data_IF_395860863352
#
_entry.id   IF_395860863352
#
_cell.length_a   1.000
_cell.length_b   1.000
_cell.length_c   1.000
_cell.angle_alpha   90.00
_cell.angle_beta   90.00
_cell.angle_gamma   90.00
#
_symmetry.space_group_name_H-M   'P 1'
#
loop_
_entity.id
_entity.type
_entity.pdbx_description
1 polymer ?
#
# COMPACT_ATOMS: atom_id res chain seq x y z
N UNK A 1 -9.49 11.20 12.47
CA UNK A 1 -8.75 9.90 11.40
C UNK A 1 -7.64 10.74 11.60
N UNK A 2 -6.23 9.39 11.45
CA UNK A 2 -5.17 9.62 11.36
C UNK A 2 -4.41 8.89 10.27
N UNK A 3 -3.52 10.02 9.72
CA UNK A 3 -2.94 9.39 8.02
C UNK A 3 -1.17 9.32 8.18
N UNK A 4 -1.02 8.30 7.95
CA UNK A 4 0.63 7.94 7.76
C UNK A 4 1.06 8.05 6.28
N UNK A 5 2.28 7.98 6.15
CA UNK A 5 2.89 8.19 4.98
C UNK A 5 3.86 6.98 5.06
N UNK A 6 3.27 5.60 3.90
CA UNK A 6 4.58 4.94 4.09
C UNK A 6 5.84 5.16 3.31
N UNK A 7 7.00 4.94 3.61
CA UNK A 7 7.76 5.71 3.66
C UNK A 7 8.62 4.72 2.36
N UNK A 8 8.22 4.96 1.21
CA UNK A 8 8.93 4.50 -0.13
C UNK A 8 9.92 5.28 -0.79
N UNK A 9 10.69 4.23 -1.76
CA UNK A 9 11.79 5.14 -2.55
C UNK A 9 11.20 4.60 -4.05
N UNK A 10 11.26 5.67 -4.69
CA UNK A 10 11.08 5.42 -6.63
C UNK A 10 11.98 4.11 -6.86
N UNK A 11 12.15 2.83 -6.65
CA UNK A 11 12.86 1.63 -6.40
C UNK A 11 11.85 0.63 -5.79
N UNK A 12 11.80 -0.35 -7.01
CA UNK A 12 11.00 -1.94 -6.06
C UNK A 12 12.19 -2.77 -4.92
N UNK A 13 11.15 -2.38 -3.73
CA UNK A 13 11.24 -2.77 -2.08
C UNK A 13 10.63 -3.74 -1.88
N UNK A 14 11.13 -4.43 -0.99
CA UNK A 14 10.61 -5.25 0.07
C UNK A 14 10.92 -4.82 1.63
N UNK A 15 9.60 -4.80 2.38
CA UNK A 15 10.04 -4.30 4.05
C UNK A 15 8.93 -4.64 4.68
N UNK A 16 9.19 -5.02 6.02
CA UNK A 16 8.13 -5.03 7.12
C UNK A 16 7.97 -3.42 7.68
N UNK A 17 6.73 -3.81 7.88
CA UNK A 17 6.11 -2.57 8.36
C UNK A 17 4.69 -2.71 9.56
N UNK A 18 4.35 -2.04 10.67
CA UNK A 18 3.09 -1.92 11.08
C UNK A 18 2.10 -1.08 10.94
N UNK A 19 0.92 -2.21 10.40
CA UNK A 19 -0.12 -1.25 10.17
C UNK A 19 -1.53 -1.41 10.99
N UNK A 20 -1.59 -0.42 11.55
CA UNK A 20 -3.22 -0.90 12.75
C UNK A 20 -2.38 -1.81 13.36
N UNK A 21 -1.27 -2.15 13.91
CA UNK A 21 -1.01 -3.02 14.90
C UNK A 21 -0.76 -4.06 14.32
N UNK A 22 -0.90 -4.42 12.95
CA UNK A 22 -0.70 -5.75 12.63
C UNK A 22 0.82 -5.61 11.55
N UNK A 23 1.70 -6.62 12.05
CA UNK A 23 2.83 -6.75 11.57
C UNK A 23 2.85 -7.11 10.43
N UNK A 24 2.97 -6.80 8.73
CA UNK A 24 2.80 -7.15 7.40
C UNK A 24 4.59 -7.08 6.72
N UNK A 25 4.43 -7.74 5.70
CA UNK A 25 5.60 -7.14 4.71
C UNK A 25 5.54 -7.20 3.42
N UNK A 26 4.86 -5.72 2.96
CA UNK A 26 4.97 -5.20 1.97
C UNK A 26 5.77 -5.50 0.69
N UNK A 27 5.90 -5.85 -0.22
CA UNK A 27 6.68 -6.52 -1.63
C UNK A 27 5.81 -5.20 -2.69
N UNK A 28 6.68 -4.39 -3.31
CA UNK A 28 6.36 -3.23 -4.04
C UNK A 28 7.07 -3.40 -5.38
N UNK A 29 6.61 -3.02 -6.58
CA UNK A 29 7.39 -3.81 -7.85
C UNK A 29 6.56 -2.91 -9.10
N UNK A 30 7.86 -2.59 -10.06
CA UNK A 30 7.65 -1.77 -10.96
C UNK A 30 7.14 -2.96 -12.45
N UNK A 31 6.23 -3.00 -13.16
CA UNK A 31 6.09 -3.82 -14.13
C UNK A 31 6.30 -2.56 -15.43
N UNK A 32 7.19 -2.48 -16.41
CA UNK A 32 7.55 -1.68 -17.48
C UNK A 32 6.92 -2.14 -18.40
N UNK A 33 6.01 -2.73 -18.90
CA UNK A 33 4.79 -2.54 -19.90
C UNK A 33 3.84 -1.56 -20.09
N UNK A 34 3.35 -1.27 -21.53
CA UNK A 34 2.04 -0.52 -21.44
C UNK A 34 0.80 -1.29 -20.61
N UNK A 35 0.28 0.15 -20.12
CA UNK A 35 -0.82 0.24 -19.02
C UNK A 35 -0.01 -0.63 -18.04
N UNK A 36 1.32 -0.79 -17.51
CA UNK A 36 1.80 -1.49 -16.50
C UNK A 36 2.29 0.11 -15.78
N UNK A 37 2.57 -0.32 -14.55
CA UNK A 37 2.83 0.34 -13.06
C UNK A 37 3.61 -0.23 -11.85
N UNK A 38 3.63 0.75 -10.72
CA UNK A 38 3.58 -0.13 -9.08
C UNK A 38 2.41 -1.15 -9.24
N UNK A 39 3.01 -2.24 -8.49
CA UNK A 39 2.14 -3.29 -8.07
C UNK A 39 2.41 -3.66 -6.66
N UNK A 40 1.66 -4.09 -5.58
CA UNK A 40 1.98 -4.16 -4.78
C UNK A 40 1.53 -5.82 -3.95
N UNK A 41 2.13 -6.22 -3.35
CA UNK A 41 1.76 -7.59 -2.50
C UNK A 41 2.06 -7.60 -0.89
N UNK A 42 0.94 -7.84 -0.40
CA UNK A 42 1.33 -8.08 0.99
C UNK A 42 1.47 -9.48 1.76
N UNK A 43 2.37 -9.70 2.50
CA UNK A 43 2.60 -11.02 3.24
C UNK A 43 2.48 -11.36 4.81
N UNK A 44 2.00 -12.16 5.17
CA UNK A 44 2.76 -12.20 6.82
C UNK A 44 3.90 -12.30 6.83
N UNK A 45 5.02 -11.59 7.56
CA UNK A 45 6.33 -11.02 7.53
C UNK A 45 7.15 -12.58 7.79
N UNK A 46 6.73 -13.39 9.00
CA UNK A 46 7.17 -14.82 9.11
C UNK A 46 7.13 -15.89 8.23
N UNK A 47 6.12 -16.11 8.16
CA UNK A 47 5.54 -16.92 7.48
C UNK A 47 5.91 -16.94 5.52
N UNK A 48 5.82 -15.68 5.29
CA UNK A 48 5.61 -15.44 3.64
C UNK A 48 4.52 -15.71 3.27
N UNK A 49 3.34 -16.13 3.80
CA UNK A 49 1.88 -16.79 3.53
C UNK A 49 1.41 -15.30 3.08
N UNK A 50 0.63 -15.52 1.57
CA UNK A 50 0.25 -14.28 0.64
C UNK A 50 -1.01 -13.43 1.58
N UNK A 51 -0.95 -12.86 2.00
CA UNK A 51 -2.49 -11.81 2.10
C UNK A 51 -3.31 -11.51 1.24
N UNK A 52 -2.20 -10.70 0.25
CA UNK A 52 -2.90 -9.91 -1.23
C UNK A 52 -2.29 -10.09 -2.02
N UNK A 53 -2.20 -10.26 -3.58
CA UNK A 53 -1.47 -10.10 -4.18
C UNK A 53 -1.85 -9.61 -5.50
N UNK A 54 -1.05 -8.84 -6.03
CA UNK A 54 -0.88 -8.32 -7.11
C UNK A 54 -1.71 -6.57 -7.20
N UNK A 55 -1.61 -6.28 -6.10
CA UNK A 55 -2.73 -4.82 -6.10
C UNK A 55 -1.97 -3.44 -6.90
N UNK A 56 -2.90 -3.30 -7.90
CA UNK A 56 -2.33 -2.10 -8.42
C UNK A 56 -2.69 -0.40 -7.96
N UNK A 57 -1.11 0.17 -7.85
CA UNK A 57 -1.08 1.27 -7.26
C UNK A 57 -1.56 2.86 -8.18
N UNK A 58 -3.14 2.64 -7.95
CA UNK A 58 -4.13 3.64 -8.80
C UNK A 58 -4.48 5.01 -8.11
N UNK A 59 -4.96 5.77 -8.62
CA UNK A 59 -4.99 6.71 -7.80
C UNK A 59 -6.44 7.27 -7.80
N UNK A 60 -7.12 7.80 -6.75
CA UNK A 60 -8.30 8.18 -6.50
C UNK A 60 -9.11 7.44 -5.72
N UNK A 61 -9.13 5.75 -5.45
CA UNK A 61 -9.58 4.59 -4.57
C UNK A 61 -8.69 4.51 -3.51
N UNK A 62 -9.85 3.74 -2.47
CA UNK A 62 -9.04 2.75 -1.55
C UNK A 62 -8.50 1.72 -2.05
N UNK A 63 -7.53 1.24 -2.63
CA UNK A 63 -6.50 0.13 -2.41
C UNK A 63 -6.92 -0.91 -1.92
N UNK A 64 -7.33 -1.21 -0.13
CA UNK A 64 -7.37 -2.07 0.47
C UNK A 64 -9.07 -2.22 0.84
N UNK A 65 -10.11 -1.34 -0.22
CA UNK A 65 -11.59 -1.21 -0.51
C UNK A 65 -12.23 -2.50 -0.89
N UNK A 66 -11.36 -3.11 -1.93
CA UNK A 66 -11.67 -4.30 -2.47
C UNK A 66 -11.68 -5.87 -1.54
N UNK A 67 -10.40 -5.23 -0.27
CA UNK A 67 -10.11 -6.66 0.77
C UNK A 67 -10.58 -6.46 1.94
N UNK A 68 -11.55 -5.51 2.26
CA UNK A 68 -12.07 -5.25 3.32
C UNK A 68 -12.31 -6.53 4.54
N UNK A 69 -12.59 -7.43 3.91
CA UNK A 69 -13.02 -8.75 4.68
C UNK A 69 -11.82 -9.46 5.37
N UNK A 70 -10.50 -8.95 4.89
CA UNK A 70 -9.18 -9.06 5.75
C UNK A 70 -8.69 -8.20 6.74
N UNK A 71 -9.43 -7.38 6.40
CA UNK A 71 -10.00 -6.49 8.09
C UNK A 71 -7.83 -5.91 8.64
N UNK A 72 -7.81 -5.12 6.91
CA UNK A 72 -6.32 -4.67 7.10
C UNK A 72 -6.32 -3.24 8.27
N UNK A 73 -7.44 -3.00 9.07
CA UNK A 73 -7.37 -1.97 9.60
C UNK A 73 -7.38 -0.31 9.46
N UNK A 74 -7.34 -0.22 8.02
CA UNK A 74 -7.65 1.12 7.18
C UNK A 74 -7.54 0.82 5.89
N UNK A 75 -7.83 2.48 5.18
CA UNK A 75 -7.59 2.63 3.77
C UNK A 75 -6.29 2.98 3.24
N UNK A 76 -5.98 2.40 2.14
CA UNK A 76 -4.39 2.58 1.43
C UNK A 76 -5.16 3.62 -0.08
N UNK A 77 -4.39 4.25 -0.04
CA UNK A 77 -4.36 5.81 -0.85
C UNK A 77 -3.37 5.91 -1.63
N UNK A 78 -3.29 6.66 -2.80
CA UNK A 78 -2.54 7.33 -3.56
C UNK A 78 -2.57 8.76 -3.65
N UNK A 79 -1.69 9.60 -2.63
CA UNK A 79 -1.45 10.91 -2.81
C UNK A 79 -1.11 11.67 -4.01
N UNK A 80 -2.12 11.35 -5.17
CA UNK A 80 -1.95 12.19 -6.42
C UNK A 80 -3.35 11.80 -7.39
N UNK A 81 -3.69 12.23 -7.90
CA UNK A 81 -4.91 12.57 -9.35
C UNK A 81 -4.38 11.50 -10.16
N UNK A 82 -3.54 11.03 -10.12
CA UNK A 82 -2.50 10.26 -11.52
C UNK A 82 -2.19 8.91 -10.41
N UNK A 83 -1.73 7.82 -11.48
CA UNK A 83 -1.15 6.71 -10.90
C UNK A 83 0.36 7.35 -10.92
N UNK A 84 1.27 6.68 -9.39
CA UNK A 84 2.76 7.09 -9.61
C UNK A 84 2.83 6.56 -10.80
N UNK A 85 4.11 6.91 -11.51
CA UNK A 85 5.07 6.51 -12.55
C UNK A 85 6.49 6.41 -11.57
N UNK A 86 7.46 5.56 -12.42
CA UNK A 86 8.58 5.31 -11.72
C UNK A 86 8.83 5.77 -10.63
N UNK A 87 9.48 6.87 -10.96
CA UNK A 87 10.52 8.04 -10.74
C UNK A 87 9.53 8.77 -9.67
N UNK A 88 8.53 8.59 -9.52
CA UNK A 88 7.86 9.64 -8.48
C UNK A 88 6.92 9.00 -7.07
N UNK A 89 6.76 7.30 -6.97
CA UNK A 89 6.58 7.00 -5.79
C UNK A 89 7.06 7.13 -4.74
N UNK A 90 7.13 7.49 -3.17
CA UNK A 90 7.96 8.15 -2.65
C UNK A 90 8.58 9.19 -2.89
N UNK A 91 9.02 9.83 -3.93
CA UNK A 91 9.35 10.73 -4.45
C UNK A 91 8.05 12.23 -4.80
N UNK A 92 7.71 12.69 -3.78
CA UNK A 92 6.63 13.85 -4.82
C UNK A 92 4.88 13.01 -4.71
N UNK A 93 4.82 11.66 -5.02
CA UNK A 93 3.97 10.98 -4.78
C UNK A 93 3.68 9.94 -3.85
N UNK A 94 2.86 10.13 -2.80
CA UNK A 94 3.03 9.08 -1.27
C UNK A 94 2.15 8.28 -1.58
N UNK A 95 2.52 6.86 -0.93
CA UNK A 95 1.83 5.97 -0.35
C UNK A 95 1.22 6.04 0.40
N UNK A 96 -0.40 6.92 1.32
CA UNK A 96 -1.04 7.10 2.29
C UNK A 96 -1.82 5.46 3.26
N UNK A 97 -1.60 5.51 4.21
CA UNK A 97 -2.32 4.57 5.57
C UNK A 97 -2.87 5.50 6.13
N UNK A 98 -4.01 5.42 5.85
CA UNK A 98 -5.59 6.50 7.07
C UNK A 98 -5.72 5.53 7.82
N UNK A 99 -6.21 4.99 9.19
CA UNK A 99 -7.14 4.88 9.88
C UNK A 99 -8.16 6.11 10.63
N UNK A 100 -9.33 5.55 11.08
CA UNK A 100 -10.44 6.16 11.38
C UNK A 100 -10.13 6.02 13.08
N UNK A 101 -9.60 7.29 13.70
CA UNK A 101 -9.94 7.31 15.26
C UNK A 101 -10.40 6.17 15.81
N UNK A 102 -10.18 5.20 16.50
CA UNK A 102 -10.87 4.48 17.02
C UNK A 102 -11.99 4.41 18.00
N UNK A 103 -13.09 4.20 17.58
CA UNK A 103 -13.97 3.93 18.70
C UNK A 103 -13.47 3.17 19.25
N UNK A 104 -12.63 3.14 20.91
CA UNK A 104 -12.30 2.17 21.35
C UNK A 104 -13.31 1.56 22.21
N UNK A 105 -14.06 0.15 21.87
CA UNK A 105 -14.63 -0.52 22.55
C UNK A 105 -14.29 -1.14 23.61
#
# INVERSE_FOLDING_TARGET
>A
MTTFIIPLTPEPQSFGITLAGRELRLTIRWFETVEGGWVMDVYEPESAAPIVCGVPLVAGADLFGPYDYLNLGGELRIDSELPPAYDTLGNGVDLLFITSDGESA
#
